data_IF_354854239860
#
_entry.id   IF_354854239860
#
_cell.length_a   1.000
_cell.length_b   1.000
_cell.length_c   1.000
_cell.angle_alpha   90.00
_cell.angle_beta   90.00
_cell.angle_gamma   90.00
#
_symmetry.space_group_name_H-M   'P 1'
#
loop_
_entity.id
_entity.type
_entity.pdbx_description
1 polymer ?
#
# COMPACT_ATOMS: atom_id res chain seq x y z
N UNK A 1 13.08 -1.10 -14.28
CA UNK A 1 13.28 -0.02 -14.90
C UNK A 1 13.15 1.17 -13.21
N UNK A 2 13.27 2.15 -12.88
CA UNK A 2 12.82 3.31 -12.05
C UNK A 2 11.95 4.25 -12.84
N UNK A 3 10.55 4.20 -12.64
CA UNK A 3 9.36 4.84 -12.99
C UNK A 3 9.76 6.12 -12.78
N UNK A 4 9.57 7.25 -13.82
CA UNK A 4 9.34 8.70 -13.91
C UNK A 4 8.60 9.18 -12.87
N UNK A 5 9.25 10.30 -11.77
CA UNK A 5 8.48 10.85 -10.95
C UNK A 5 7.02 10.96 -11.66
N UNK A 6 7.49 12.01 -12.27
CA UNK A 6 6.40 12.69 -13.10
C UNK A 6 5.13 11.90 -13.86
N UNK A 7 5.55 10.84 -14.34
CA UNK A 7 4.82 9.98 -15.29
C UNK A 7 3.62 9.05 -14.44
N UNK A 8 4.03 9.01 -12.86
CA UNK A 8 3.76 8.77 -12.41
C UNK A 8 2.28 9.15 -11.30
N UNK A 9 2.92 10.69 -11.16
CA UNK A 9 1.79 11.59 -10.64
C UNK A 9 1.11 12.29 -11.10
N UNK A 10 1.20 12.27 -12.88
CA UNK A 10 0.27 12.64 -13.78
C UNK A 10 -0.89 10.85 -14.09
N UNK A 11 -0.50 9.53 -14.10
CA UNK A 11 -1.50 8.63 -14.27
C UNK A 11 -2.34 8.55 -13.11
N UNK A 12 -1.95 9.76 -11.65
CA UNK A 12 -2.21 9.14 -10.57
C UNK A 12 -3.63 10.40 -10.18
N UNK A 13 -2.89 11.37 -11.03
CA UNK A 13 -3.71 12.67 -10.88
C UNK A 13 -5.05 12.49 -12.03
N UNK A 14 -4.85 11.74 -13.15
CA UNK A 14 -6.37 11.49 -14.11
C UNK A 14 -6.78 10.67 -14.26
N UNK A 15 -6.35 9.13 -13.19
CA UNK A 15 -7.29 8.40 -12.75
C UNK A 15 -7.86 8.75 -11.50
N UNK A 16 -7.45 9.82 -10.77
CA UNK A 16 -8.53 10.27 -9.57
C UNK A 16 -9.70 11.25 -10.85
N UNK A 17 -9.06 11.94 -11.12
CA UNK A 17 -10.32 13.03 -11.92
C UNK A 17 -11.23 12.17 -12.85
N UNK A 18 -11.13 10.69 -13.94
CA UNK A 18 -11.74 10.33 -14.66
C UNK A 18 -12.86 9.29 -13.37
N UNK A 19 -12.27 8.79 -12.70
CA UNK A 19 -12.88 7.90 -11.42
C UNK A 19 -13.95 9.23 -10.92
N UNK A 20 -13.76 9.83 -10.49
CA UNK A 20 -15.04 11.24 -9.84
C UNK A 20 -15.63 11.59 -11.33
N UNK A 21 -15.42 11.71 -12.25
CA UNK A 21 -16.37 11.80 -13.43
C UNK A 21 -17.28 10.61 -13.59
N UNK A 22 -16.48 9.34 -13.39
CA UNK A 22 -17.54 8.48 -13.80
C UNK A 22 -18.18 7.65 -12.59
N UNK A 23 -18.06 8.55 -11.60
CA UNK A 23 -18.95 8.38 -9.93
C UNK A 23 -17.81 6.26 -9.81
N UNK A 24 -17.18 6.36 -9.98
CA UNK A 24 -15.79 4.93 -9.81
C UNK A 24 -14.80 5.48 -8.51
N UNK A 25 -14.14 4.54 -7.44
CA UNK A 25 -13.71 4.30 -6.75
C UNK A 25 -12.06 4.30 -7.62
N UNK A 26 -11.62 5.77 -7.27
CA UNK A 26 -10.43 5.56 -8.05
C UNK A 26 -9.03 4.53 -6.68
N UNK A 27 -8.52 3.93 -7.67
CA UNK A 27 -7.52 2.60 -6.97
C UNK A 27 -6.17 3.58 -7.07
N UNK A 28 -5.42 4.20 -7.87
CA UNK A 28 -4.13 4.51 -7.61
C UNK A 28 -4.51 6.25 -7.88
N UNK A 29 -4.44 6.87 -6.62
CA UNK A 29 -4.56 8.29 -6.29
C UNK A 29 -3.06 8.76 -5.71
N UNK A 30 -3.19 10.43 -6.01
CA UNK A 30 -1.80 11.31 -6.27
C UNK A 30 -1.66 10.91 -4.22
N UNK A 31 -2.59 10.62 -3.53
CA UNK A 31 -1.86 10.64 -2.00
C UNK A 31 -2.06 9.22 -1.96
N UNK A 32 -2.35 7.64 -3.06
CA UNK A 32 -1.94 6.91 -2.17
C UNK A 32 -0.64 6.11 -2.80
N UNK A 33 -0.27 6.92 -4.14
CA UNK A 33 1.24 6.81 -4.18
C UNK A 33 2.03 7.14 -3.88
N UNK A 34 2.20 8.75 -2.87
CA UNK A 34 2.68 9.61 -1.85
C UNK A 34 2.78 8.00 -0.58
N UNK A 35 1.57 7.33 -0.03
CA UNK A 35 1.96 5.86 0.64
C UNK A 35 3.30 5.19 0.07
N UNK A 36 2.57 4.66 -1.16
CA UNK A 36 3.66 3.81 -1.97
C UNK A 36 5.07 4.13 -2.05
N UNK A 37 5.74 5.45 -1.93
CA UNK A 37 6.93 6.22 -1.98
C UNK A 37 7.25 6.50 -0.56
N UNK A 38 6.41 6.07 0.63
CA UNK A 38 7.42 5.92 1.92
C UNK A 38 7.98 5.26 1.90
N UNK A 39 9.34 5.65 2.58
CA UNK A 39 10.90 4.57 2.46
C UNK A 39 10.89 3.92 3.83
N UNK A 40 10.21 4.05 4.34
CA UNK A 40 9.70 2.84 5.44
C UNK A 40 8.52 2.42 5.46
N UNK A 41 7.86 1.40 5.13
CA UNK A 41 6.75 0.30 5.35
C UNK A 41 6.75 -0.34 6.64
N UNK A 42 7.55 -0.66 6.98
CA UNK A 42 7.54 -1.29 7.53
C UNK A 42 6.73 -1.65 9.27
N UNK A 43 5.70 -2.59 9.52
CA UNK A 43 5.20 -2.62 10.43
C UNK A 43 5.89 -3.40 11.88
N UNK A 44 6.82 -2.23 12.48
CA UNK A 44 8.00 -2.85 13.46
C UNK A 44 6.62 -3.25 14.77
N UNK A 45 6.67 -4.38 15.41
CA UNK A 45 6.30 -5.11 16.38
C UNK A 45 7.04 -4.91 17.20
N UNK A 46 7.85 -4.23 17.72
CA UNK A 46 9.49 -4.91 18.68
C UNK A 46 8.53 -4.32 19.50
N UNK A 47 7.72 -2.44 19.71
CA UNK A 47 7.54 -1.98 20.99
C UNK A 47 6.41 -2.84 21.81
N UNK A 48 5.34 -2.85 20.70
CA UNK A 48 4.36 -4.27 20.66
C UNK A 48 4.70 -5.36 22.09
N UNK A 49 5.69 -6.32 21.02
CA UNK A 49 6.00 -7.27 21.91
C UNK A 49 6.63 -7.03 23.17
N UNK A 50 7.82 -6.24 23.35
CA UNK A 50 8.34 -5.68 24.50
C UNK A 50 7.33 -5.26 25.58
N UNK A 51 6.08 -4.79 24.91
CA UNK A 51 5.31 -4.05 26.15
C UNK A 51 4.38 -5.24 26.78
N UNK A 52 3.98 -6.53 25.99
CA UNK A 52 2.74 -7.26 26.12
C UNK A 52 3.50 -8.72 26.55
N UNK A 53 4.62 -8.94 25.46
CA UNK A 53 4.61 -10.46 24.92
C UNK A 53 4.14 -10.73 24.27
N UNK A 54 3.28 -9.92 23.56
CA UNK A 54 2.40 -10.86 21.99
C UNK A 54 3.75 -10.96 21.61
N UNK A 55 3.48 -12.18 20.11
CA UNK A 55 3.89 -12.48 18.63
C UNK A 55 3.67 -12.75 18.20
N UNK A 56 3.46 -12.42 17.13
CA UNK A 56 2.08 -12.85 15.43
C UNK A 56 2.46 -14.06 15.60
N UNK A 57 1.29 -15.05 15.57
CA UNK A 57 1.19 -16.05 15.51
C UNK A 57 1.75 -17.07 14.10
N UNK A 58 1.45 -15.63 12.66
CA UNK A 58 1.35 -15.94 11.20
C UNK A 58 1.99 -15.15 10.95
N UNK A 59 3.85 -15.21 10.14
CA UNK A 59 4.45 -14.04 9.92
C UNK A 59 3.91 -13.81 8.46
N UNK A 60 4.30 -12.45 8.26
CA UNK A 60 3.78 -11.80 6.97
C UNK A 60 3.81 -12.54 5.36
N UNK A 61 4.52 -13.28 5.28
CA UNK A 61 5.04 -14.04 4.21
C UNK A 61 4.12 -15.46 4.18
N UNK A 62 3.92 -15.96 5.20
CA UNK A 62 2.77 -17.12 5.34
C UNK A 62 1.59 -16.31 5.31
N UNK A 63 0.98 -15.46 5.82
CA UNK A 63 -0.11 -14.96 5.50
C UNK A 63 -0.65 -14.26 4.15
N UNK A 64 0.14 -13.66 3.68
CA UNK A 64 0.46 -13.41 2.47
C UNK A 64 0.10 -14.68 1.28
N UNK A 65 0.82 -15.79 1.47
CA UNK A 65 0.52 -16.77 0.71
C UNK A 65 -1.13 -17.34 0.93
N UNK A 66 -1.84 -17.10 1.67
CA UNK A 66 -3.02 -17.19 2.18
C UNK A 66 -4.40 -16.35 1.73
N UNK A 67 -3.56 -15.16 1.17
CA UNK A 67 -4.87 -13.96 1.05
C UNK A 67 -5.69 -14.47 -0.48
N UNK A 68 -7.23 -14.71 -0.13
CA UNK A 68 -7.89 -14.94 -1.51
C UNK A 68 -7.48 -13.77 -2.55
N UNK A 69 -7.46 -14.06 -3.99
CA UNK A 69 -6.99 -13.21 -4.86
C UNK A 69 -5.45 -13.16 -5.10
N UNK A 70 -5.02 -14.09 -4.59
CA UNK A 70 -3.48 -14.06 -5.25
C UNK A 70 -3.03 -15.50 -5.81
N UNK A 71 -3.81 -16.01 -5.82
CA UNK A 71 -4.22 -17.26 -6.80
C UNK A 71 -4.65 -16.93 -8.29
#
# INVERSE_FOLDING_TARGET
LPLPRLLLDLVASGNLASARLLGRAPMLTPSKLRELRHPDWVADNAAITAATGWRPAIGLAAGLATLPGLG
#
